data_IF_140651725951
#
_entry.id   IF_140651725951
#
_cell.length_a   1.000
_cell.length_b   1.000
_cell.length_c   1.000
_cell.angle_alpha   90.00
_cell.angle_beta   90.00
_cell.angle_gamma   90.00
#
_symmetry.space_group_name_H-M   'P 1'
#
loop_
_entity.id
_entity.type
_entity.pdbx_description
1 polymer ?
#
# COMPACT_ATOMS: atom_id res chain seq x y z
N UNK A 1 0.37 21.18 -6.58
CA UNK A 1 0.76 20.88 -4.84
C UNK A 1 1.46 19.72 -4.59
N UNK A 2 2.24 18.81 -4.16
CA UNK A 2 3.07 17.76 -4.21
C UNK A 2 3.23 17.40 -2.62
N UNK A 3 2.28 16.99 -1.89
CA UNK A 3 2.80 17.23 -0.19
C UNK A 3 2.83 15.58 0.31
N UNK A 4 2.38 14.69 -0.61
CA UNK A 4 2.06 13.07 -0.34
C UNK A 4 0.55 12.83 0.13
N UNK A 5 -0.46 14.37 -0.10
CA UNK A 5 -1.64 13.34 0.60
C UNK A 5 -2.58 13.15 -0.32
N UNK A 6 -2.14 12.62 -1.95
CA UNK A 6 -3.18 12.42 -2.63
C UNK A 6 -3.34 10.82 -2.21
N UNK A 7 -2.34 9.54 -2.08
CA UNK A 7 -2.43 8.38 -1.76
C UNK A 7 -3.45 8.94 -0.32
N UNK A 8 -3.34 9.34 0.84
CA UNK A 8 -3.85 8.89 2.24
C UNK A 8 -5.50 9.31 1.52
N UNK A 9 -5.79 10.53 1.10
CA UNK A 9 -7.12 11.03 1.00
C UNK A 9 -7.76 9.65 -0.12
N UNK A 10 -7.30 9.47 -1.23
CA UNK A 10 -8.32 7.94 -1.77
C UNK A 10 -8.22 6.92 -1.09
N UNK A 11 -7.60 6.12 -0.48
CA UNK A 11 -7.59 5.10 0.81
C UNK A 11 -8.57 5.30 2.12
N UNK A 12 -8.33 6.93 2.51
CA UNK A 12 -9.70 7.32 3.17
C UNK A 12 -10.88 7.15 3.21
N UNK A 13 -10.99 8.21 1.92
CA UNK A 13 -12.20 8.22 1.06
C UNK A 13 -12.61 6.97 0.20
N UNK A 14 -12.41 5.66 0.80
CA UNK A 14 -12.46 4.33 0.15
C UNK A 14 -12.92 4.36 -1.70
N UNK A 15 -11.60 5.15 -2.52
CA UNK A 15 -11.76 5.54 -3.74
C UNK A 15 -10.92 3.96 -4.77
N UNK A 16 -11.16 3.66 -5.37
CA UNK A 16 -10.59 2.88 -6.57
C UNK A 16 -9.85 4.47 -7.03
N UNK A 17 -8.49 3.43 -7.61
CA UNK A 17 -7.68 4.73 -9.09
C UNK A 17 -7.06 3.94 -9.72
N UNK A 18 -6.67 4.75 -10.68
CA UNK A 18 -5.94 3.90 -12.19
C UNK A 18 -4.41 4.80 -12.20
N UNK A 19 -3.63 4.26 -12.03
CA UNK A 19 -2.24 4.64 -12.68
C UNK A 19 -1.86 4.33 -14.06
N UNK A 20 -1.86 5.84 -14.70
CA UNK A 20 -1.11 5.79 -16.33
C UNK A 20 0.10 6.03 -15.70
N UNK A 21 1.02 5.00 -16.79
CA UNK A 21 2.48 5.77 -16.76
C UNK A 21 2.56 6.29 -18.37
N UNK A 22 3.84 6.59 -18.77
CA UNK A 22 3.88 7.47 -19.96
C UNK A 22 4.85 6.18 -20.50
N UNK A 23 5.86 5.46 -19.72
CA UNK A 23 6.67 4.35 -19.70
C UNK A 23 5.66 2.70 -20.13
N UNK A 24 4.64 2.77 -19.63
CA UNK A 24 3.59 1.48 -19.72
C UNK A 24 2.11 1.92 -20.18
N UNK A 25 2.33 1.05 -21.34
CA UNK A 25 0.82 1.17 -22.15
C UNK A 25 -0.61 0.32 -21.46
N UNK A 26 0.05 -0.14 -20.23
CA UNK A 26 -0.61 -0.87 -19.54
C UNK A 26 -1.08 -0.10 -18.66
N UNK A 27 -2.47 0.60 -18.26
CA UNK A 27 -2.76 1.07 -16.31
C UNK A 27 -2.94 0.30 -16.01
N UNK A 28 -2.08 0.38 -14.59
CA UNK A 28 -2.37 -0.06 -13.33
C UNK A 28 -3.97 -0.02 -12.56
N UNK A 29 -4.93 -0.74 -12.42
CA UNK A 29 -5.84 -0.36 -11.55
C UNK A 29 -5.95 -0.99 -10.43
N UNK A 30 -5.96 0.05 -8.97
CA UNK A 30 -5.92 -0.28 -7.85
C UNK A 30 -7.48 0.09 -6.86
N UNK A 31 -7.78 -1.74 -6.88
CA UNK A 31 -9.16 -1.31 -6.59
C UNK A 31 -9.19 -1.53 -4.96
N UNK A 32 -9.96 -0.61 -4.68
CA UNK A 32 -10.51 -0.56 -2.75
C UNK A 32 -11.34 -1.47 -2.84
N UNK A 33 -10.85 -2.16 -1.42
CA UNK A 33 -9.76 -2.13 -0.27
C UNK A 33 -8.69 -2.96 -1.43
N UNK A 34 -7.45 -2.02 -1.26
CA UNK A 34 -6.24 -2.67 -1.72
C UNK A 34 -5.02 -2.26 -0.65
N UNK A 35 -4.26 -3.73 -0.50
CA UNK A 35 -3.19 -3.94 0.75
C UNK A 35 -2.37 -3.10 0.62
N UNK A 36 -1.64 -3.67 -1.38
CA UNK A 36 -0.62 -2.82 -1.68
C UNK A 36 -0.57 -1.04 -1.56
N UNK A 37 -1.55 -0.39 -0.87
CA UNK A 37 -1.84 1.06 -0.85
C UNK A 37 -1.03 1.05 0.74
N UNK A 38 -0.51 0.51 1.06
CA UNK A 38 -0.17 0.58 3.03
C UNK A 38 0.90 0.01 2.84
N UNK A 39 2.05 0.25 3.85
CA UNK A 39 3.10 -0.59 3.68
C UNK A 39 3.31 -2.25 4.87
N UNK A 40 4.54 -2.92 4.69
CA UNK A 40 4.58 -3.76 4.82
C UNK A 40 5.55 -3.25 6.37
N UNK A 41 4.89 -4.26 7.69
CA UNK A 41 5.92 -4.24 8.72
C UNK A 41 7.68 -4.50 8.33
N UNK A 42 8.12 -3.39 8.82
CA UNK A 42 9.67 -4.06 7.87
C UNK A 42 10.46 -5.42 8.65
N UNK A 43 10.80 -6.10 8.12
CA UNK A 43 11.51 -7.26 8.81
C UNK A 43 12.43 -7.29 9.96
N UNK A 44 13.30 -6.31 9.66
CA UNK A 44 13.89 -6.05 11.14
C UNK A 44 12.89 -5.32 12.33
N UNK A 45 12.04 -5.45 12.22
CA UNK A 45 10.73 -4.96 13.29
C UNK A 45 10.40 -6.40 13.81
N UNK A 46 9.75 -7.22 12.78
CA UNK A 46 9.97 -8.92 13.28
C UNK A 46 10.90 -9.27 13.76
N UNK A 47 11.86 -9.60 13.35
CA UNK A 47 13.34 -10.01 13.82
C UNK A 47 13.75 -9.29 15.47
N UNK A 48 13.52 -8.51 15.49
CA UNK A 48 13.87 -8.09 17.05
C UNK A 48 12.65 -7.98 18.07
N UNK A 49 11.54 -8.17 17.58
CA UNK A 49 10.52 -8.25 18.61
C UNK A 49 9.78 -9.39 18.40
N UNK A 50 9.91 -10.26 19.60
CA UNK A 50 9.03 -11.56 19.24
C UNK A 50 7.57 -11.68 19.73
N UNK A 51 7.12 -10.10 19.72
CA UNK A 51 5.53 -10.40 19.88
C UNK A 51 5.14 -9.77 19.37
N UNK A 52 5.87 -9.78 17.65
CA UNK A 52 5.05 -9.56 16.38
C UNK A 52 5.21 -10.69 15.53
N UNK A 53 5.04 -11.09 14.90
CA UNK A 53 5.01 -11.93 13.43
C UNK A 53 5.02 -11.74 12.37
N UNK A 54 5.41 -12.80 11.44
CA UNK A 54 5.00 -12.62 9.96
C UNK A 54 3.60 -13.04 9.81
N UNK A 55 2.85 -13.55 10.34
CA UNK A 55 1.39 -13.43 10.33
C UNK A 55 0.57 -12.26 10.41
N UNK A 56 1.09 -11.49 11.32
CA UNK A 56 0.95 -10.04 11.74
C UNK A 56 1.25 -8.97 10.53
N UNK A 57 1.38 -9.48 9.18
CA UNK A 57 1.41 -8.63 8.03
C UNK A 57 0.15 -8.18 7.51
N UNK A 58 0.37 -7.14 6.79
CA UNK A 58 -0.99 -7.04 5.68
C UNK A 58 -1.03 -8.25 4.98
N UNK A 59 -2.17 -8.83 4.18
CA UNK A 59 -2.08 -10.01 3.36
C UNK A 59 -1.57 -9.99 2.18
N UNK A 60 -0.54 -10.41 2.04
CA UNK A 60 -0.20 -11.11 0.22
C UNK A 60 1.79 -9.74 0.69
N UNK A 61 1.92 -9.64 1.64
CA UNK A 61 3.20 -9.77 2.00
C UNK A 61 3.93 -10.85 3.08
#
# INVERSE_FOLDING_TARGET
MFEGHRLFDLTRKKKSFTKYSTSSLVPITVSYPNNYTILPIPQAEIDANTSISQSDQNTGY
#
